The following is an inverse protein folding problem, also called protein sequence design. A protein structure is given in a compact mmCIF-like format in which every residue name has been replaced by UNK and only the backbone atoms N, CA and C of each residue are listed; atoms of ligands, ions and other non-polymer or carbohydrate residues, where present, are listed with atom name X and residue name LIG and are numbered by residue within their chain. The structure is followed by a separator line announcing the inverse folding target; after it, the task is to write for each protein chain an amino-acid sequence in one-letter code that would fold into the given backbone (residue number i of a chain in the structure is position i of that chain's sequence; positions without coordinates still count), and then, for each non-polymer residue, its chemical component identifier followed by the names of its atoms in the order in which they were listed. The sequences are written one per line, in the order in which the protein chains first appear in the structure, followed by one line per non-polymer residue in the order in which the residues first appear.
data_IF_401159761341
#
_entry.id   IF_401159761341
#
_cell.length_a   1.000
_cell.length_b   1.000
_cell.length_c   1.000
_cell.angle_alpha   90.00
_cell.angle_beta   90.00
_cell.angle_gamma   90.00
#
_symmetry.space_group_name_H-M   'P 1'
#
loop_
_entity.id
_entity.type
_entity.pdbx_description
1 polymer ?
#
# COMPACT_ATOMS: atom_id res chain seq x y z
N UNK A 1 19.07 -16.18 2.37
CA UNK A 1 17.70 -17.00 1.94
C UNK A 1 18.49 -18.29 1.62
N UNK A 2 17.90 -19.34 3.05
CA UNK A 2 18.27 -20.56 2.58
C UNK A 2 17.23 -21.43 1.94
N UNK A 3 17.55 -22.23 0.75
CA UNK A 3 17.36 -22.78 -0.02
C UNK A 3 17.28 -23.97 -0.14
N UNK A 4 16.44 -24.86 0.85
CA UNK A 4 17.01 -26.85 0.45
C UNK A 4 16.72 -27.06 -0.43
N UNK A 5 17.05 -27.80 -1.75
CA UNK A 5 16.64 -29.09 -2.39
C UNK A 5 16.99 -30.32 -1.82
N UNK A 6 15.62 -30.85 -2.25
CA UNK A 6 15.44 -31.79 -1.73
C UNK A 6 15.77 -33.32 -3.06
N UNK A 7 16.11 -33.25 -3.71
CA UNK A 7 15.56 -34.31 -4.84
C UNK A 7 15.56 -36.26 -4.15
N UNK A 8 14.20 -36.58 -4.51
CA UNK A 8 14.34 -38.00 -4.11
C UNK A 8 13.24 -38.50 -4.76
N UNK A 9 13.53 -39.20 -6.02
CA UNK A 9 12.75 -40.04 -7.08
C UNK A 9 12.58 -41.63 -6.15
N UNK A 10 11.30 -41.95 -5.77
CA UNK A 10 10.73 -42.87 -6.23
C UNK A 10 9.19 -43.20 -6.00
N UNK A 11 8.37 -43.50 -7.02
CA UNK A 11 6.96 -43.46 -6.38
C UNK A 11 6.49 -44.10 -5.18
N UNK A 12 6.17 -43.68 -3.83
CA UNK A 12 5.35 -44.42 -2.69
C UNK A 12 3.62 -44.44 -2.99
N UNK A 13 2.88 -45.04 -3.11
CA UNK A 13 1.47 -45.33 -2.25
C UNK A 13 0.95 -44.06 -1.32
N UNK A 14 -0.10 -43.41 -1.28
CA UNK A 14 -0.09 -42.56 -0.08
C UNK A 14 -1.15 -43.81 0.46
N UNK A 15 -0.92 -43.83 2.25
CA UNK A 15 -1.73 -44.33 3.05
C UNK A 15 -3.38 -43.41 3.39
N UNK A 16 -4.30 -43.57 3.74
CA UNK A 16 -5.24 -42.31 4.09
C UNK A 16 -4.71 -41.42 5.17
N UNK A 17 -5.21 -39.95 4.89
CA UNK A 17 -4.88 -38.92 5.89
C UNK A 17 -5.76 -39.49 6.90
N UNK A 18 -5.32 -39.48 8.20
CA UNK A 18 -5.85 -39.22 9.52
C UNK A 18 -6.20 -37.60 9.90
N UNK A 19 -7.31 -37.36 9.76
CA UNK A 19 -7.54 -35.90 10.07
C UNK A 19 -7.41 -35.29 11.77
N UNK A 20 -6.29 -34.35 11.44
CA UNK A 20 -5.37 -34.25 12.77
C UNK A 20 -6.05 -32.77 13.06
N UNK A 21 -7.19 -32.46 13.85
CA UNK A 21 -7.79 -31.48 14.48
C UNK A 21 -6.50 -29.99 15.16
N UNK A 22 -6.71 -29.50 14.62
CA UNK A 22 -5.69 -27.83 15.19
C UNK A 22 -4.57 -27.73 15.31
N UNK A 23 -4.18 -27.75 13.76
CA UNK A 23 -2.55 -26.69 13.26
C UNK A 23 -3.02 -25.46 13.19
N UNK A 24 -2.30 -24.56 14.18
CA UNK A 24 -2.62 -22.94 14.23
C UNK A 24 -2.42 -22.68 12.80
N UNK A 25 -2.97 -21.95 11.72
CA UNK A 25 -3.32 -21.54 10.24
C UNK A 25 -1.80 -20.71 10.53
N UNK A 26 -0.95 -21.00 9.73
CA UNK A 26 0.78 -20.41 9.78
C UNK A 26 0.28 -19.35 8.76
N UNK A 27 0.31 -18.01 9.13
CA UNK A 27 -0.01 -17.17 8.24
C UNK A 27 0.83 -16.11 8.42
N UNK A 28 1.77 -15.24 7.75
CA UNK A 28 2.31 -14.34 7.97
C UNK A 28 1.45 -13.75 7.83
N UNK A 29 1.89 -11.81 9.28
CA UNK A 29 0.59 -10.83 9.26
C UNK A 29 1.87 -9.88 9.07
N UNK A 30 1.22 -9.16 7.90
CA UNK A 30 1.97 -8.21 7.06
C UNK A 30 1.42 -6.60 7.47
N UNK A 31 0.73 -7.04 8.31
CA UNK A 31 0.01 -5.76 8.50
C UNK A 31 0.19 -4.59 9.21
N UNK A 32 1.29 -5.23 9.91
CA UNK A 32 2.20 -3.93 10.61
C UNK A 32 2.97 -2.93 10.01
N UNK A 33 3.82 -4.09 8.86
CA UNK A 33 4.38 -3.20 7.66
C UNK A 33 3.74 -2.53 7.23
N UNK A 34 2.69 -2.54 6.72
CA UNK A 34 1.86 -1.77 5.70
C UNK A 34 1.19 -0.37 6.48
N UNK A 35 0.75 -0.60 7.84
CA UNK A 35 0.63 0.50 8.65
C UNK A 35 1.38 1.43 8.61
N UNK A 36 3.10 1.11 9.05
CA UNK A 36 3.94 1.63 8.54
C UNK A 36 4.64 2.79 7.46
N UNK A 37 4.19 1.70 6.32
CA UNK A 37 4.26 2.31 4.58
C UNK A 37 3.54 2.87 4.50
N UNK A 38 1.86 3.25 5.18
CA UNK A 38 0.82 4.02 5.17
C UNK A 38 1.04 5.39 5.33
N UNK A 39 1.53 5.42 6.91
CA UNK A 39 2.24 6.55 7.44
C UNK A 39 3.37 7.29 6.57
N UNK A 40 4.42 6.70 5.80
CA UNK A 40 4.77 6.73 5.33
C UNK A 40 5.03 7.65 3.71
N UNK A 41 3.39 6.77 3.54
CA UNK A 41 3.31 7.37 1.84
C UNK A 41 2.12 8.54 2.14
N UNK A 42 1.33 8.61 3.21
CA UNK A 42 0.48 9.52 3.52
C UNK A 42 1.59 10.89 3.72
N UNK A 43 2.43 10.92 4.47
CA UNK A 43 3.37 11.58 5.30
C UNK A 43 3.90 12.20 3.50
N UNK A 44 3.34 13.35 3.02
CA UNK A 44 4.25 13.99 2.50
C UNK A 44 5.59 14.11 2.56
N UNK A 45 6.46 13.02 1.72
CA UNK A 45 7.91 13.25 1.91
C UNK A 45 8.37 12.57 0.25
N UNK A 46 7.78 13.70 -0.65
CA UNK A 46 8.49 13.73 -1.49
C UNK A 46 9.83 15.09 -1.99
N UNK A 47 9.75 15.76 -1.09
CA UNK A 47 10.28 16.57 -0.51
C UNK A 47 11.43 16.98 0.71
N UNK A 48 12.32 17.03 0.98
CA UNK A 48 13.05 17.13 2.47
C UNK A 48 12.29 18.36 2.89
N UNK A 49 11.65 17.75 4.43
CA UNK A 49 11.05 18.32 4.77
C UNK A 49 11.68 19.99 5.07
N UNK A 50 12.93 20.31 5.24
CA UNK A 50 13.87 21.75 5.17
C UNK A 50 13.48 22.44 4.08
N UNK A 51 13.55 21.24 3.35
CA UNK A 51 13.33 22.46 2.21
C UNK A 51 12.17 23.24 1.46
N UNK A 52 10.84 22.56 2.54
CA UNK A 52 9.50 23.44 2.12
C UNK A 52 9.34 24.18 3.37
N UNK A 53 9.90 24.09 4.65
CA UNK A 53 10.21 24.71 5.65
C UNK A 53 10.78 26.26 4.83
N UNK A 54 12.10 26.48 4.52
CA UNK A 54 12.70 27.46 4.03
C UNK A 54 11.66 28.05 3.00
N UNK A 55 11.25 27.04 2.13
CA UNK A 55 10.10 28.09 0.75
C UNK A 55 9.07 28.55 1.57
N UNK A 56 8.29 28.04 2.57
CA UNK A 56 7.17 28.73 3.13
C UNK A 56 7.50 29.87 3.91
N UNK A 57 8.94 30.00 4.14
CA UNK A 57 9.53 31.30 5.14
C UNK A 57 9.91 32.10 3.89
N UNK A 58 10.52 31.66 2.85
CA UNK A 58 10.66 33.15 1.85
C UNK A 58 9.37 33.45 1.07
N UNK A 59 8.31 32.74 1.39
CA UNK A 59 6.73 33.02 1.08
C UNK A 59 6.55 34.09 1.50
N UNK A 60 6.36 34.15 3.02
CA UNK A 60 6.02 34.98 4.15
C UNK A 60 6.69 36.49 3.97
N UNK A 61 8.29 36.28 3.93
CA UNK A 61 9.45 37.37 3.64
C UNK A 61 9.11 37.52 2.81
N UNK A 62 8.51 37.58 1.21
CA UNK A 62 8.67 37.95 0.38
C UNK A 62 7.15 39.15 0.23
N UNK A 63 6.12 38.35 0.79
CA UNK A 63 4.73 38.35 0.68
C UNK A 63 4.84 40.25 1.83
N UNK A 64 5.32 39.88 2.63
CA UNK A 64 5.54 41.26 3.73
C UNK A 64 5.97 42.33 3.00
N UNK A 65 7.78 42.23 2.09
CA UNK A 65 7.90 43.18 1.22
C UNK A 65 6.79 43.82 0.48
N UNK A 66 6.30 42.96 -0.36
CA UNK A 66 5.93 43.50 -1.24
C UNK A 66 4.40 44.29 -0.94
N UNK A 67 3.91 43.60 0.05
CA UNK A 67 2.59 44.64 0.77
C UNK A 67 3.36 46.23 1.35
N UNK A 68 4.58 46.02 2.05
CA UNK A 68 4.96 47.32 2.37
C UNK A 68 5.09 48.18 0.98
N UNK A 69 6.27 47.72 -0.13
CA UNK A 69 6.05 48.27 -1.41
C UNK A 69 4.85 49.06 -1.80
N UNK A 70 3.50 47.97 -1.42
CA UNK A 70 1.96 48.65 -1.61
C UNK A 70 1.91 49.42 -1.08
N UNK A 71 1.87 49.33 0.03
CA UNK A 71 1.30 50.83 0.83
C UNK A 71 2.31 52.33 1.19
N UNK A 72 3.44 51.60 0.76
CA UNK A 72 4.63 53.09 0.84
C UNK A 72 4.16 53.68 -0.55
N UNK A 73 4.35 52.74 -1.57
CA UNK A 73 4.78 53.34 -3.41
C UNK A 73 3.42 53.33 -3.63
N UNK A 74 2.02 52.84 -3.24
CA UNK A 74 0.86 52.65 -3.89
C UNK A 74 1.28 51.94 -5.31
N UNK A 75 1.45 50.96 -5.36
CA UNK A 75 1.84 50.24 -6.93
C UNK A 75 2.13 48.92 -6.48
N UNK A 76 0.61 48.43 -7.46
CA UNK A 76 0.44 47.27 -6.88
C UNK A 76 1.01 45.94 -7.81
N UNK A 77 2.27 46.46 -8.81
CA UNK A 77 2.93 45.95 -9.64
C UNK A 77 3.66 44.66 -9.26
N UNK A 78 4.65 45.36 -8.16
CA UNK A 78 5.38 44.02 -7.20
C UNK A 78 4.19 43.21 -6.40
N UNK A 79 2.97 43.22 -5.69
CA UNK A 79 2.59 42.60 -5.60
C UNK A 79 1.97 41.59 -6.35
N UNK A 80 1.47 41.96 -7.46
CA UNK A 80 0.94 41.20 -8.43
C UNK A 80 2.07 40.19 -9.41
N UNK A 81 3.48 40.73 -9.37
CA UNK A 81 4.38 39.71 -9.83
C UNK A 81 4.56 38.67 -9.08
N UNK A 82 5.00 38.98 -7.31
CA UNK A 82 5.27 38.01 -6.48
C UNK A 82 4.11 36.58 -6.42
N UNK A 83 2.68 37.23 -6.11
CA UNK A 83 1.45 36.36 -6.45
C UNK A 83 1.41 35.41 -7.41
N UNK A 84 2.05 35.89 -8.87
CA UNK A 84 1.84 35.20 -10.24
C UNK A 84 3.45 34.00 -10.25
N UNK A 85 4.65 34.56 -9.55
CA UNK A 85 5.39 33.59 -9.56
C UNK A 85 5.35 32.78 -8.19
N UNK A 86 4.84 33.25 -7.44
CA UNK A 86 4.07 32.28 -6.47
C UNK A 86 3.09 30.51 -6.65
N UNK A 87 2.02 31.38 -7.42
CA UNK A 87 1.41 30.39 -8.18
C UNK A 87 2.00 29.53 -9.15
N UNK A 88 2.83 30.45 -9.62
CA UNK A 88 3.64 28.90 -10.85
C UNK A 88 4.27 28.08 -10.10
N UNK A 89 4.86 28.32 -8.58
CA UNK A 89 6.12 27.43 -8.25
C UNK A 89 5.25 26.66 -7.66
N UNK A 90 4.24 27.27 -6.74
CA UNK A 90 2.65 26.19 -6.06
C UNK A 90 2.56 25.31 -7.06
N UNK A 91 2.12 25.51 -8.37
CA UNK A 91 1.55 24.63 -9.33
C UNK A 91 2.83 23.29 -9.48
N UNK A 92 3.79 24.33 -9.72
CA UNK A 92 4.96 23.08 -10.05
C UNK A 92 5.38 22.24 -8.98
N UNK A 93 5.32 21.90 -8.27
CA UNK A 93 5.23 21.36 -6.95
C UNK A 93 4.05 20.74 -6.87
N UNK A 94 2.83 21.20 -6.56
CA UNK A 94 1.79 20.21 -6.81
C UNK A 94 1.30 18.92 -7.59
N UNK A 95 1.97 19.32 -8.87
CA UNK A 95 2.31 18.80 -10.35
C UNK A 95 3.35 17.44 -9.88
N UNK A 96 4.46 18.16 -9.39
CA UNK A 96 5.25 17.13 -8.93
C UNK A 96 5.14 15.86 -7.87
N UNK A 97 4.54 16.77 -7.01
CA UNK A 97 3.79 15.87 -5.72
C UNK A 97 2.77 15.06 -6.05
N UNK A 98 1.88 15.30 -7.37
CA UNK A 98 0.66 14.64 -7.59
C UNK A 98 1.87 13.21 -8.82
N UNK A 99 2.70 13.34 -9.62
CA UNK A 99 3.18 13.14 -10.60
C UNK A 99 3.94 11.69 -9.93
N UNK A 100 4.69 12.21 -8.85
CA UNK A 100 5.51 11.59 -8.17
C UNK A 100 4.90 10.15 -7.15
N UNK A 101 3.60 10.65 -6.84
CA UNK A 101 2.67 9.59 -6.42
C UNK A 101 2.09 8.46 -7.44
N UNK A 102 2.06 8.89 -8.55
CA UNK A 102 1.74 8.18 -10.26
C UNK A 102 3.08 7.51 -10.82
N UNK A 103 4.17 8.11 -10.71
CA UNK A 103 5.53 7.19 -11.82
C UNK A 103 6.29 6.75 -10.40
N UNK A 104 5.93 6.74 -9.08
CA UNK A 104 6.94 6.18 -8.35
C UNK A 104 6.27 4.45 -8.20
N UNK A 105 5.32 4.36 -8.11
CA UNK A 105 4.66 3.00 -8.45
C UNK A 105 5.06 2.20 -10.08
N UNK A 106 4.59 2.95 -11.12
CA UNK A 106 4.73 2.73 -12.32
C UNK A 106 6.62 2.49 -12.70
N UNK A 107 7.30 3.24 -12.27
CA UNK A 107 8.95 3.59 -12.54
C UNK A 107 9.41 2.27 -11.76
N UNK A 108 8.99 1.37 -10.16
CA UNK A 108 9.26 0.78 -9.58
C UNK A 108 8.96 -0.24 -10.39
N UNK A 109 8.06 -0.64 -11.01
CA UNK A 109 7.34 -1.89 -11.65
C UNK A 109 8.34 -1.72 -12.96
N UNK A 110 8.53 -0.90 -13.46
CA UNK A 110 9.24 -1.14 -14.56
C UNK A 110 10.63 -1.26 -14.39
N UNK A 111 11.33 -0.75 -13.35
CA UNK A 111 12.73 -0.97 -13.12
C UNK A 111 12.74 -2.79 -12.17
N UNK A 112 11.31 -3.38 -11.94
CA UNK A 112 11.14 -4.78 -11.79
C UNK A 112 11.40 -5.30 -12.97
N UNK A 113 10.64 -5.14 -13.66
CA UNK A 113 10.22 -5.54 -15.28
C UNK A 113 11.79 -5.31 -16.21
N UNK A 114 12.37 -4.75 -15.99
CA UNK A 114 13.57 -4.61 -16.41
C UNK A 114 14.95 -5.46 -16.33
N UNK A 115 14.47 -6.10 -14.96
CA UNK A 115 15.36 -7.94 -14.51
C UNK A 115 15.34 -8.84 -15.51
N UNK A 116 16.22 -9.44 -16.39
CA UNK A 116 15.78 -10.53 -16.98
C UNK A 116 15.48 -11.70 -15.69
N UNK A 117 14.80 -12.29 -16.47
CA UNK A 117 13.92 -13.49 -16.08
C UNK A 117 15.35 -14.83 -15.65
N UNK A 118 15.67 -15.13 -14.61
CA UNK A 118 16.53 -15.87 -14.29
C UNK A 118 15.96 -17.70 -14.35
N UNK A 119 16.78 -18.55 -14.68
CA UNK A 119 16.75 -19.43 -15.18
C UNK A 119 16.51 -20.55 -13.13
N UNK A 120 15.56 -21.01 -12.68
CA UNK A 120 15.62 -21.58 -11.66
C UNK A 120 16.66 -23.02 -11.39
N UNK A 121 17.14 -23.35 -12.87
CA UNK A 121 17.88 -24.68 -12.74
C UNK A 121 19.34 -23.74 -12.94
N UNK A 122 19.39 -22.48 -13.08
CA UNK A 122 20.88 -22.57 -12.95
C UNK A 122 21.28 -21.19 -11.43
N UNK A 123 20.04 -21.19 -11.06
CA UNK A 123 20.46 -20.30 -9.82
C UNK A 123 21.16 -21.15 -8.74
N UNK A 124 21.93 -20.21 -8.55
CA UNK A 124 23.32 -20.96 -7.18
C UNK A 124 22.50 -20.92 -5.55
N UNK A 125 22.59 -20.80 -4.97
CA UNK A 125 22.23 -20.48 -3.34
C UNK A 125 22.93 -19.22 -3.11
N UNK A 126 21.87 -18.57 -2.51
CA UNK A 126 21.83 -17.15 -1.96
C UNK A 126 21.99 -15.96 -3.11
N UNK A 127 21.73 -16.71 -4.38
CA UNK A 127 21.76 -15.75 -5.37
C UNK A 127 20.40 -15.15 -5.36
N UNK A 128 20.16 -13.38 -5.75
CA UNK A 128 18.66 -12.91 -5.99
C UNK A 128 18.28 -13.34 -7.30
N UNK A 129 17.03 -13.80 -7.53
CA UNK A 129 16.85 -13.85 -8.50
C UNK A 129 15.92 -13.76 -8.82
N UNK A 130 15.14 -13.38 -10.37
CA UNK A 130 14.01 -12.92 -10.81
C UNK A 130 13.07 -13.88 -11.27
N UNK A 131 11.77 -14.15 -10.76
CA UNK A 131 10.88 -15.77 -11.07
C UNK A 131 10.30 -15.04 -11.68
N UNK A 132 9.57 -15.53 -13.09
CA UNK A 132 8.08 -14.88 -13.82
C UNK A 132 7.00 -16.01 -13.56
N UNK A 133 6.04 -17.09 -13.66
CA UNK A 133 5.86 -17.89 -13.65
C UNK A 133 4.33 -18.31 -12.53
N UNK A 134 3.58 -19.43 -13.01
CA UNK A 134 2.20 -19.49 -12.34
C UNK A 134 2.31 -19.68 -11.03
N UNK A 135 1.90 -19.13 -9.87
CA UNK A 135 1.89 -18.93 -8.63
C UNK A 135 0.33 -20.28 -8.28
N UNK A 136 0.81 -21.04 -7.24
CA UNK A 136 -0.03 -21.86 -6.94
C UNK A 136 -0.03 -21.87 -5.43
N UNK A 137 -1.29 -22.05 -4.88
CA UNK A 137 -1.53 -22.18 -3.04
C UNK A 137 -0.66 -24.02 -2.90
N UNK A 138 -0.47 -23.92 -1.72
CA UNK A 138 0.31 -25.47 -1.37
C UNK A 138 -1.12 -26.04 -0.54
N UNK A 139 -0.66 -26.64 0.38
CA UNK A 139 -1.93 -27.20 1.71
C UNK A 139 -3.14 -26.21 2.18
N UNK A 140 -2.22 -25.04 2.08
CA UNK A 140 -3.04 -23.98 3.39
C UNK A 140 -3.28 -22.62 1.94
N UNK A 141 -4.45 -22.09 2.15
CA UNK A 141 -4.98 -21.45 1.37
C UNK A 141 -5.71 -20.18 1.86
N UNK A 142 -5.57 -18.79 1.39
CA UNK A 142 -6.44 -18.03 2.04
C UNK A 142 -7.48 -17.64 1.49
N UNK A 143 -8.61 -16.94 2.15
CA UNK A 143 -9.48 -16.34 1.89
C UNK A 143 -9.52 -15.17 2.04
N UNK A 144 -9.88 -14.51 0.81
CA UNK A 144 -10.36 -12.85 1.17
C UNK A 144 -11.30 -12.38 2.18
N UNK A 145 -11.22 -10.99 2.55
CA UNK A 145 -11.95 -10.55 4.02
C UNK A 145 -13.28 -10.32 3.78
N UNK A 146 -13.59 -9.62 2.84
CA UNK A 146 -15.02 -8.53 2.44
C UNK A 146 -15.27 -9.75 0.94
N UNK A 147 -14.95 -10.16 0.00
CA UNK A 147 -15.35 -10.87 -0.84
C UNK A 147 -15.55 -12.63 -0.72
N UNK A 148 -14.56 -13.16 0.19
CA UNK A 148 -14.52 -14.24 0.29
C UNK A 148 -13.82 -14.93 -0.25
N UNK A 149 -12.95 -14.69 -1.26
CA UNK A 149 -11.90 -15.31 -2.52
C UNK A 149 -11.35 -16.15 -1.73
N UNK A 150 -11.56 -17.47 -2.21
CA UNK A 150 -10.92 -18.55 -1.49
C UNK A 150 -9.67 -19.02 -2.46
N UNK A 151 -8.46 -19.43 -2.08
CA UNK A 151 -7.39 -19.99 -3.20
C UNK A 151 -6.05 -18.61 -3.26
N UNK A 152 -6.37 -18.03 -2.55
CA UNK A 152 -5.59 -16.99 -2.26
C UNK A 152 -4.36 -17.22 -1.83
N UNK A 153 -2.93 -17.14 -2.49
CA UNK A 153 -1.27 -17.07 -1.73
C UNK A 153 -1.44 -15.56 -0.90
N UNK A 154 -1.65 -14.33 -1.85
CA UNK A 154 -1.96 -13.20 -0.89
C UNK A 154 -3.53 -12.32 -0.76
N UNK A 155 -3.93 -12.07 0.41
CA UNK A 155 -4.94 -11.44 0.37
C UNK A 155 -4.41 -10.08 2.05
N UNK A 156 -5.06 -9.40 0.79
CA UNK A 156 -5.05 -7.42 1.72
C UNK A 156 -6.29 -6.67 1.68
N UNK A 157 -6.99 -6.51 2.93
CA UNK A 157 -7.76 -5.59 2.85
C UNK A 157 -7.57 -4.31 3.64
N UNK A 158 -8.20 -3.67 3.31
CA UNK A 158 -7.27 -2.09 3.77
C UNK A 158 -9.02 -1.24 4.18
N UNK A 159 -9.25 -0.34 5.10
CA UNK A 159 -10.61 0.29 5.16
C UNK A 159 -10.09 1.78 5.61
N UNK A 160 -10.67 2.70 4.61
CA UNK A 160 -10.13 4.19 4.76
C UNK A 160 -11.39 4.77 5.52
N UNK A 161 -11.15 5.51 6.05
CA UNK A 161 -11.87 6.34 6.95
C UNK A 161 -11.91 8.13 6.77
N UNK A 162 -12.54 8.59 6.10
CA UNK A 162 -12.47 10.29 5.82
C UNK A 162 -12.64 11.15 7.01
N UNK A 163 -11.46 11.55 6.88
CA UNK A 163 -11.00 12.75 8.47
C UNK A 163 -12.62 13.47 8.26
N UNK A 164 -13.29 13.75 9.05
CA UNK A 164 -14.12 14.65 9.01
C UNK A 164 -14.10 15.91 9.69
N UNK A 165 -14.24 16.66 9.48
CA UNK A 165 -14.03 18.05 10.21
C UNK A 165 -14.78 18.57 12.02
N UNK A 166 -13.05 18.08 12.54
CA UNK A 166 -13.77 17.79 14.30
C UNK A 166 -13.13 19.40 14.70
N UNK A 167 -14.13 20.05 15.31
CA UNK A 167 -13.43 21.03 16.32
C UNK A 167 -12.89 20.17 17.79
N UNK A 168 -12.95 19.50 17.66
CA UNK A 168 -11.93 18.69 18.86
C UNK A 168 -10.07 18.78 18.93
N UNK A 169 -9.39 20.20 19.97
CA UNK A 169 -8.13 20.02 20.06
C UNK A 169 -7.38 18.92 20.24
N UNK A 170 -7.23 18.12 19.99
CA UNK A 170 -6.00 17.12 19.92
C UNK A 170 -5.07 16.67 19.21
N UNK A 171 -3.62 16.97 19.10
CA UNK A 171 -2.33 17.13 18.72
C UNK A 171 -2.34 17.38 17.43
N UNK A 172 -1.30 18.81 17.32
CA UNK A 172 -0.88 19.90 16.73
C UNK A 172 -0.18 18.68 15.05
N UNK A 173 -0.82 18.73 14.05
CA UNK A 173 -0.22 18.07 13.01
C UNK A 173 -0.89 16.99 12.24
N UNK A 174 -2.36 16.86 11.85
CA UNK A 174 -3.29 16.37 11.12
C UNK A 174 -3.67 17.24 10.27
N UNK A 175 -3.51 17.28 8.93
CA UNK A 175 -4.25 17.92 7.79
C UNK A 175 -6.41 17.91 7.48
N UNK A 176 -6.19 18.33 7.78
CA UNK A 176 -7.91 18.44 7.10
C UNK A 176 -8.09 17.87 6.08
N UNK A 177 -9.11 17.56 5.67
CA UNK A 177 -9.36 16.76 4.25
C UNK A 177 -8.45 15.49 3.46
N UNK A 178 -8.29 14.41 4.20
CA UNK A 178 -7.23 13.33 4.14
C UNK A 178 -8.28 11.80 4.42
N UNK A 179 -7.98 11.13 3.71
CA UNK A 179 -8.16 9.52 3.88
C UNK A 179 -7.37 9.14 5.17
N UNK A 180 -7.77 8.53 6.02
CA UNK A 180 -6.90 7.87 7.19
C UNK A 180 -7.67 6.35 7.04
N UNK A 181 -6.06 5.48 6.58
CA UNK A 181 -6.39 3.55 7.42
C UNK A 181 -6.57 3.79 8.80
N UNK A 182 -7.73 3.36 8.47
CA UNK A 182 -8.81 2.80 9.87
C UNK A 182 -8.62 1.29 10.20
N UNK A 183 -8.20 0.49 9.17
CA UNK A 183 -8.36 -1.01 9.10
C UNK A 183 -7.48 -1.51 7.91
N UNK A 184 -6.48 -2.83 8.63
CA UNK A 184 -5.51 -2.95 7.23
C UNK A 184 -5.45 -4.46 8.19
N UNK A 185 -5.50 -5.67 7.12
CA UNK A 185 -5.15 -6.63 6.88
C UNK A 185 -3.93 -6.83 6.07
N UNK A 186 -3.33 -7.62 5.75
CA UNK A 186 -2.37 -8.15 4.97
C UNK A 186 -1.79 -9.54 5.58
N UNK A 187 -2.38 -10.64 4.61
CA UNK A 187 -2.11 -11.99 4.90
C UNK A 187 -1.00 -12.64 3.36
N UNK A 188 -0.17 -13.54 3.56
CA UNK A 188 0.75 -14.00 2.95
C UNK A 188 0.68 -15.47 3.66
N UNK A 189 0.40 -16.69 2.54
CA UNK A 189 1.05 -18.27 2.81
C UNK A 189 2.33 -18.73 2.27
N UNK A 190 2.44 -19.62 2.68
CA UNK A 190 3.85 -20.61 1.96
C UNK A 190 3.35 -21.01 0.19
N UNK A 191 3.60 -20.60 -0.58
CA UNK A 191 3.04 -21.07 -1.94
C UNK A 191 3.89 -21.49 -2.74
N UNK A 192 4.02 -22.19 -4.31
CA UNK A 192 4.30 -23.11 -5.14
C UNK A 192 4.50 -21.76 -6.33
N UNK A 193 5.85 -21.91 -6.47
CA UNK A 193 5.98 -20.70 -8.60
C UNK A 193 6.27 -21.76 -9.01
N UNK A 194 5.72 -22.06 -10.31
CA UNK A 194 6.50 -22.67 -11.75
C UNK A 194 6.60 -21.92 -12.73
N UNK A 195 8.28 -21.64 -12.39
CA UNK A 195 9.21 -21.29 -13.65
C UNK A 195 8.82 -21.72 -14.84
N UNK A 196 8.40 -20.26 -15.44
CA UNK A 196 7.80 -20.41 -17.03
C UNK A 196 9.07 -20.86 -18.16
N UNK A 197 10.28 -20.83 -17.94
CA UNK A 197 11.48 -20.71 -18.81
C UNK A 197 11.91 -22.48 -18.69
N UNK A 198 11.87 -22.69 -17.13
CA UNK A 198 12.71 -24.04 -17.55
C UNK A 198 11.72 -25.27 -17.18
N UNK A 199 10.12 -24.31 -16.16
CA UNK A 199 9.13 -25.24 -16.19
C UNK A 199 9.51 -26.19 -14.35
N UNK A 200 10.89 -25.48 -13.53
CA UNK A 200 10.90 -25.96 -12.16
C UNK A 200 9.89 -25.34 -11.25
N UNK A 201 8.92 -26.22 -10.58
CA UNK A 201 8.52 -26.08 -9.21
C UNK A 201 9.33 -25.50 -7.79
N UNK A 202 9.05 -24.33 -7.87
CA UNK A 202 9.87 -23.80 -6.19
C UNK A 202 9.14 -23.85 -5.50
N UNK A 203 9.05 -23.57 -3.97
CA UNK A 203 8.55 -23.41 -2.82
C UNK A 203 8.73 -22.00 -2.63
N UNK A 204 8.25 -21.21 -2.48
CA UNK A 204 8.44 -19.93 -1.99
C UNK A 204 7.92 -20.01 -0.64
N UNK A 205 8.58 -19.43 1.06
CA UNK A 205 8.67 -19.68 2.00
C UNK A 205 8.29 -18.12 2.34
N UNK A 206 6.84 -17.87 2.33
CA UNK A 206 6.53 -16.55 2.46
C UNK A 206 5.64 -16.38 4.16
N UNK A 207 5.30 -17.19 4.30
CA UNK A 207 4.62 -17.75 5.61
C UNK A 207 5.90 -16.89 7.03
N UNK A 208 5.55 -17.52 8.20
CA UNK A 208 6.06 -17.45 9.36
C UNK A 208 7.34 -17.15 9.81
N UNK A 209 7.34 -15.54 9.54
CA UNK A 209 9.13 -15.57 10.13
C UNK A 209 10.03 -15.22 9.30
N UNK A 210 9.50 -14.94 7.72
CA UNK A 210 9.96 -14.25 6.68
C UNK A 210 9.58 -13.09 6.43
N UNK A 211 10.85 -12.66 5.68
CA UNK A 211 10.35 -10.68 5.35
C UNK A 211 9.60 -10.81 3.52
N UNK A 212 8.71 -10.24 3.53
CA UNK A 212 7.80 -10.49 2.48
C UNK A 212 7.44 -8.71 2.12
N UNK A 213 7.92 -8.58 1.15
CA UNK A 213 7.42 -7.25 0.72
C UNK A 213 6.22 -7.37 -0.46
N UNK A 214 4.49 -7.27 -0.53
CA UNK A 214 3.65 -7.63 -1.57
C UNK A 214 3.83 -6.60 -2.37
N UNK A 215 3.66 -6.90 -3.87
CA UNK A 215 3.29 -5.22 -4.60
C UNK A 215 2.06 -5.27 -5.52
N UNK A 216 1.24 -5.68 -5.05
CA UNK A 216 -0.03 -6.14 -5.25
C UNK A 216 -0.87 -4.95 -5.53
N UNK A 217 -1.69 -4.67 -6.40
CA UNK A 217 -2.25 -3.42 -6.51
C UNK A 217 -3.75 -3.68 -6.47
N UNK A 218 -4.21 -3.25 -5.08
CA UNK A 218 -5.02 -3.40 -4.30
C UNK A 218 -6.61 -2.52 -5.05
N UNK A 219 -7.75 -2.99 -5.43
CA UNK A 219 -8.96 -2.73 -6.05
C UNK A 219 -9.79 -1.86 -4.85
N UNK A 220 -10.58 -0.74 -5.54
CA UNK A 220 -11.40 -0.52 -4.91
C UNK A 220 -12.82 -0.63 -4.92
N UNK A 221 -13.11 -1.48 -3.71
CA UNK A 221 -14.27 -2.36 -3.95
C UNK A 221 -15.88 -1.95 -3.33
N UNK A 222 -15.45 -0.58 -2.08
CA UNK A 222 -16.91 -0.03 -1.74
C UNK A 222 -15.89 1.16 -1.54
N UNK A 223 -17.06 2.14 -1.75
CA UNK A 223 -17.04 3.92 -1.89
C UNK A 223 -18.47 4.66 -1.56
N UNK A 224 -18.46 4.84 0.00
CA UNK A 224 -19.44 5.62 -0.08
C UNK A 224 -19.08 7.23 -0.14
N UNK A 225 -20.24 7.41 -0.78
CA UNK A 225 -20.28 9.02 -0.85
C UNK A 225 -21.85 9.47 0.29
N UNK A 226 -21.34 11.07 0.24
CA UNK A 226 -21.42 11.95 1.35
C UNK A 226 -23.37 12.24 1.38
N UNK A 227 -24.01 11.45 0.04
CA UNK A 227 -25.13 11.22 0.15
C UNK A 227 -25.80 9.92 0.81
N UNK A 228 -25.10 9.22 0.29
CA UNK A 228 -25.60 7.60 1.00
C UNK A 228 -25.21 7.39 2.04
N UNK A 229 -26.08 7.50 3.10
CA UNK A 229 -25.79 7.77 4.82
C UNK A 229 -26.16 6.23 5.16
N UNK A 230 -26.30 5.43 4.33
CA UNK A 230 -26.58 3.84 4.71
C UNK A 230 -26.00 3.01 4.16
N UNK A 231 -25.20 2.56 4.89
CA UNK A 231 -24.16 1.39 4.83
C UNK A 231 -24.54 -0.22 4.04
N UNK A 232 -24.15 -1.00 3.33
CA UNK A 232 -24.72 -1.74 2.84
C UNK A 232 -24.95 -2.66 3.53
N UNK A 233 -26.00 -3.69 3.97
CA UNK A 233 -25.73 -4.73 5.38
C UNK A 233 -24.44 -5.68 4.85
N UNK A 234 -23.98 -5.90 4.40
CA UNK A 234 -22.65 -6.79 3.97
C UNK A 234 -21.95 -5.98 5.16
N UNK A 235 -21.81 -4.96 4.82
CA UNK A 235 -20.17 -3.91 4.95
C UNK A 235 -20.66 -3.65 6.40
N UNK A 236 -22.07 -3.13 6.82
CA UNK A 236 -21.95 -2.94 8.33
C UNK A 236 -21.69 -4.57 9.04
N UNK A 237 -22.20 -5.96 8.26
CA UNK A 237 -21.60 -7.18 9.28
C UNK A 237 -20.02 -7.42 9.21
N UNK A 238 -20.17 -7.08 8.32
CA UNK A 238 -18.29 -7.17 8.40
C UNK A 238 -17.89 -6.21 9.29
N UNK A 239 -17.97 -5.07 9.54
CA UNK A 239 -17.54 -3.85 9.70
C UNK A 239 -17.44 -4.77 11.76
N UNK A 240 -18.53 -5.42 11.68
CA UNK A 240 -19.21 -5.78 13.47
C UNK A 240 -18.26 -6.68 13.41
N UNK A 241 -17.70 -7.55 12.77
CA UNK A 241 -17.25 -8.88 12.49
C UNK A 241 -15.58 -8.68 13.42
N UNK A 242 -15.15 -7.08 12.86
CA UNK A 242 -14.17 -6.59 12.94
C UNK A 242 -14.04 -5.71 14.00
N UNK A 243 -15.09 -5.66 14.73
CA UNK A 243 -14.86 -4.89 16.09
C UNK A 243 -15.27 -3.51 15.38
N UNK A 244 -14.81 -3.14 14.01
CA UNK A 244 -15.27 -1.83 14.13
C UNK A 244 -16.45 -0.95 14.12
N UNK A 245 -16.68 0.45 14.27
CA UNK A 245 -17.59 1.37 14.54
C UNK A 245 -18.84 1.43 13.19
N UNK A 246 -19.84 0.91 13.13
CA UNK A 246 -20.80 0.54 11.91
C UNK A 246 -21.72 1.77 11.85
N UNK A 247 -21.13 3.01 11.98
CA UNK A 247 -21.56 4.35 11.99
C UNK A 247 -21.93 4.65 10.60
N UNK A 248 -22.68 5.37 9.96
CA UNK A 248 -22.68 6.18 8.66
C UNK A 248 -21.88 6.78 8.77
N UNK A 249 -20.48 7.16 7.73
CA UNK A 249 -19.44 7.92 7.50
C UNK A 249 -18.98 7.69 5.96
N UNK A 250 -17.78 8.52 5.77
CA UNK A 250 -17.72 8.07 4.04
C UNK A 250 -16.02 7.26 4.68
N UNK A 251 -16.44 5.99 4.49
CA UNK A 251 -15.32 4.66 4.34
C UNK A 251 -14.92 4.49 3.09
N UNK A 252 -13.82 3.83 2.32
CA UNK A 252 -13.30 3.40 1.23
C UNK A 252 -12.93 1.82 1.65
N UNK A 253 -13.35 0.65 1.09
CA UNK A 253 -12.41 -0.52 1.61
C UNK A 253 -11.73 -0.84 0.33
N UNK A 254 -10.77 -0.93 0.28
CA UNK A 254 -9.82 -1.66 -0.84
C UNK A 254 -9.38 -3.29 -0.83
N UNK A 255 -9.50 -3.98 -1.25
CA UNK A 255 -9.36 -5.48 -1.32
C UNK A 255 -7.99 -5.84 -2.63
N UNK A 256 -7.15 -6.23 -1.88
CA UNK A 256 -5.79 -7.14 -2.88
C UNK A 256 -6.10 -8.70 -3.10
N UNK A 257 -5.63 -9.69 -3.56
CA UNK A 257 -5.44 -10.41 -3.68
C UNK A 257 -4.66 -11.24 -5.10
N UNK A 258 -4.13 -12.20 -4.93
CA UNK A 258 -3.81 -12.98 -5.76
C UNK A 258 -3.55 -14.51 -5.45
#
# INVERSE_FOLDING_TARGET
MHFGVSTSSTPRCLPPFEETKGKKRVMNDLSNAAVREQQSSYSCKPIPSLALYILVTLFFIGLSVSIFILVVVHNAAFLLSFLFLSALVASFLAWNAVNWRHHNKAAFGFFLNSFPDSDLRLARQGQLVKITGVASCGSHSLETSYERVARCIYASTLLYEYGQFGLKPVNVNRSCFQWNLAYCERFSTDFYITDQKSGVRAVVKAGSGCEVMPLIIESELVNTTKQCRTLSPHLSNWLRDKNLSAEARLLRLEEGFE
#
